data_IF_745713472260
#
_entry.id   IF_745713472260
#
_cell.length_a   1.000
_cell.length_b   1.000
_cell.length_c   1.000
_cell.angle_alpha   90.00
_cell.angle_beta   90.00
_cell.angle_gamma   90.00
#
_symmetry.space_group_name_H-M   'P 1'
#
loop_
_entity.id
_entity.type
_entity.pdbx_description
1 polymer ?
#
# COMPACT_ATOMS: atom_id res chain seq x y z
N UNK A 1 58.09 -5.51 26.94
CA UNK A 1 57.83 -4.20 25.98
C UNK A 1 56.83 -4.61 25.29
N UNK A 2 55.64 -4.73 25.28
CA UNK A 2 54.71 -4.76 24.61
C UNK A 2 54.39 -4.52 23.08
N UNK A 3 54.35 -4.89 21.61
CA UNK A 3 53.96 -4.80 20.77
C UNK A 3 52.54 -4.27 20.51
N UNK A 4 52.52 -2.94 19.43
CA UNK A 4 50.93 -2.68 19.46
C UNK A 4 50.26 -3.17 18.63
N UNK A 5 48.99 -3.34 19.30
CA UNK A 5 47.86 -4.33 18.68
C UNK A 5 47.16 -3.28 16.90
N UNK A 6 47.27 -4.14 15.90
CA UNK A 6 46.53 -3.92 15.03
C UNK A 6 44.85 -4.31 15.00
N UNK A 7 43.87 -3.28 14.90
CA UNK A 7 42.99 -3.06 15.10
C UNK A 7 42.37 -3.38 13.78
N UNK A 8 41.70 -4.73 13.28
CA UNK A 8 41.31 -4.79 11.77
C UNK A 8 40.09 -4.52 12.04
N UNK A 9 39.55 -3.28 11.53
CA UNK A 9 38.26 -2.44 11.01
C UNK A 9 37.77 -3.34 9.93
N UNK A 10 36.93 -3.78 10.51
CA UNK A 10 35.94 -4.61 9.52
C UNK A 10 35.14 -3.90 8.60
N UNK A 11 35.78 -3.82 7.12
CA UNK A 11 34.85 -2.91 6.08
C UNK A 11 33.18 -3.07 5.95
N UNK A 12 32.32 -3.17 7.39
CA UNK A 12 31.45 -3.24 6.80
C UNK A 12 30.84 -1.75 5.97
N UNK A 13 30.60 -1.69 4.36
CA UNK A 13 30.20 -0.70 3.83
C UNK A 13 28.95 -0.58 3.91
N UNK A 14 28.53 0.25 4.65
CA UNK A 14 26.98 1.05 5.13
C UNK A 14 26.82 2.11 3.46
N UNK A 15 25.54 1.51 2.86
CA UNK A 15 25.31 2.61 1.72
C UNK A 15 25.32 3.54 2.01
N UNK A 16 26.35 4.11 0.79
CA UNK A 16 26.79 5.35 0.62
C UNK A 16 25.60 6.44 0.97
N UNK A 17 25.56 7.45 2.07
CA UNK A 17 23.50 7.83 1.51
C UNK A 17 24.47 9.08 0.40
N UNK A 18 23.38 9.13 -0.28
CA UNK A 18 23.19 10.04 -1.32
C UNK A 18 23.96 11.37 -0.70
N UNK A 19 24.07 11.69 0.55
CA UNK A 19 24.35 13.36 0.76
C UNK A 19 25.53 12.94 2.51
N UNK A 20 26.02 13.55 2.70
CA UNK A 20 27.14 13.64 4.07
C UNK A 20 26.68 14.58 4.87
N UNK A 21 25.84 14.52 5.59
CA UNK A 21 25.43 16.00 6.58
C UNK A 21 25.96 16.43 7.38
N UNK A 22 27.21 15.65 7.60
CA UNK A 22 28.10 16.52 8.57
C UNK A 22 29.22 17.20 7.69
N UNK A 23 29.57 16.73 6.50
CA UNK A 23 30.53 17.49 5.95
C UNK A 23 30.12 18.64 6.08
N UNK A 24 30.79 19.51 5.81
CA UNK A 24 30.61 21.05 6.05
C UNK A 24 29.37 21.69 7.02
N UNK A 25 29.25 20.43 7.92
CA UNK A 25 28.11 21.40 8.74
C UNK A 25 28.26 22.63 9.42
N UNK A 26 29.47 23.08 9.59
CA UNK A 26 29.44 23.98 9.89
C UNK A 26 28.90 25.40 9.21
N UNK A 27 29.07 25.76 8.19
CA UNK A 27 28.84 26.70 7.55
C UNK A 27 27.98 25.95 6.38
N UNK A 28 26.57 24.99 6.63
CA UNK A 28 25.81 24.50 5.47
C UNK A 28 24.89 25.61 5.20
N UNK A 29 24.64 26.13 5.78
CA UNK A 29 23.47 27.66 5.17
C UNK A 29 23.80 28.09 3.80
N UNK A 30 25.26 28.87 3.67
CA UNK A 30 25.93 29.40 2.41
C UNK A 30 26.66 27.91 1.69
N UNK A 31 27.64 26.74 2.03
CA UNK A 31 28.02 25.83 1.64
C UNK A 31 27.35 24.47 1.16
N UNK A 32 26.09 24.79 1.70
CA UNK A 32 25.40 23.79 0.74
C UNK A 32 24.08 23.78 -0.37
N UNK A 33 24.66 23.04 -1.36
CA UNK A 33 22.95 23.07 -2.19
C UNK A 33 21.65 22.46 -1.51
N UNK A 34 21.14 23.47 -2.32
CA UNK A 34 19.62 23.15 -1.21
C UNK A 34 18.85 22.20 -1.46
N UNK A 35 19.16 21.08 -2.39
CA UNK A 35 19.06 19.61 -2.55
C UNK A 35 19.37 19.04 -1.52
N UNK A 36 21.02 19.00 -0.71
CA UNK A 36 21.72 18.82 0.29
C UNK A 36 20.96 18.92 1.44
N UNK A 37 20.45 20.19 1.59
CA UNK A 37 19.71 20.93 2.64
C UNK A 37 18.70 20.28 2.99
N UNK A 38 17.72 20.04 1.56
CA UNK A 38 16.23 19.65 1.66
C UNK A 38 16.34 18.10 2.27
N UNK A 39 17.51 17.45 2.02
CA UNK A 39 17.88 15.51 2.14
C UNK A 39 17.76 15.70 3.04
N UNK A 40 19.12 15.99 3.64
CA UNK A 40 19.61 16.48 5.06
C UNK A 40 18.56 17.00 6.64
N UNK A 41 17.49 17.68 6.14
CA UNK A 41 16.75 17.97 6.94
C UNK A 41 15.70 17.31 7.03
N UNK A 42 14.66 16.67 5.81
CA UNK A 42 14.31 15.47 6.26
C UNK A 42 14.59 13.64 6.72
N UNK A 43 15.18 13.79 6.06
CA UNK A 43 15.82 12.40 6.43
C UNK A 43 16.78 12.34 7.69
N UNK A 44 17.82 13.19 8.46
CA UNK A 44 18.81 13.79 9.38
C UNK A 44 18.20 14.67 10.17
N UNK A 45 17.22 15.58 10.12
CA UNK A 45 16.96 16.44 11.20
C UNK A 45 18.23 17.33 10.93
N UNK A 46 19.24 17.89 10.25
CA UNK A 46 19.94 18.98 10.25
C UNK A 46 20.20 19.25 9.03
N UNK A 47 20.69 20.31 9.16
CA UNK A 47 21.24 21.73 7.62
C UNK A 47 19.54 22.19 7.48
N UNK A 48 18.63 22.29 8.40
CA UNK A 48 17.49 22.95 7.91
C UNK A 48 17.50 24.50 7.72
N UNK A 49 17.02 25.17 6.66
CA UNK A 49 17.82 26.18 6.45
C UNK A 49 16.79 27.12 7.77
N UNK A 50 17.44 28.20 8.40
CA UNK A 50 16.49 29.19 9.35
C UNK A 50 15.51 29.85 8.12
N UNK A 51 14.11 29.65 9.20
CA UNK A 51 13.24 30.45 8.43
C UNK A 51 13.33 31.66 8.12
N UNK A 52 13.18 32.29 7.10
CA UNK A 52 13.16 33.27 6.56
C UNK A 52 13.00 34.59 7.11
N UNK A 53 12.04 34.60 8.54
CA UNK A 53 11.24 35.18 9.90
C UNK A 53 11.96 34.74 11.43
N UNK A 54 13.13 34.43 11.07
CA UNK A 54 14.11 33.91 12.42
C UNK A 54 13.20 34.16 13.96
N UNK A 55 12.17 33.01 13.73
CA UNK A 55 10.94 33.73 15.03
C UNK A 55 11.41 33.25 16.10
N UNK A 56 11.31 33.99 17.04
CA UNK A 56 10.99 34.18 18.31
C UNK A 56 9.43 34.71 17.67
N UNK A 57 8.30 33.75 17.95
CA UNK A 57 7.00 33.49 17.96
C UNK A 57 6.34 34.53 18.48
N UNK A 58 5.93 35.92 18.07
CA UNK A 58 5.10 36.79 19.56
C UNK A 58 3.77 35.90 18.61
N UNK A 59 3.17 35.65 19.77
CA UNK A 59 2.10 35.15 19.39
C UNK A 59 1.18 36.45 19.99
N UNK A 60 1.02 37.61 20.39
CA UNK A 60 0.54 38.69 20.21
C UNK A 60 0.11 39.36 19.03
N UNK A 61 1.09 39.13 18.51
CA UNK A 61 1.50 40.09 16.78
C UNK A 61 0.93 39.82 15.91
N UNK A 62 -0.38 40.43 16.10
CA UNK A 62 -1.43 40.13 14.55
C UNK A 62 -2.78 39.01 15.24
N UNK A 63 -2.59 38.65 16.38
CA UNK A 63 -3.76 37.96 17.17
C UNK A 63 -5.01 37.97 16.64
N UNK A 64 -5.23 39.27 16.93
CA UNK A 64 -6.80 39.51 15.93
C UNK A 64 -6.76 39.05 14.57
N UNK A 65 -6.19 38.95 14.03
CA UNK A 65 -6.67 38.45 12.42
C UNK A 65 -5.79 36.97 12.22
N UNK A 66 -5.52 36.33 13.38
CA UNK A 66 -4.00 35.65 13.65
C UNK A 66 -4.84 33.72 12.10
N UNK A 67 -6.28 33.74 12.02
CA UNK A 67 -6.32 32.68 11.23
C UNK A 67 -6.39 33.30 10.09
N UNK A 68 -5.89 34.53 9.31
CA UNK A 68 -5.70 34.83 8.06
C UNK A 68 -4.00 35.17 8.02
N UNK A 69 -3.66 36.24 9.03
CA UNK A 69 -2.05 36.49 9.19
C UNK A 69 -1.11 35.88 9.76
N UNK A 70 -1.26 34.88 10.40
CA UNK A 70 -0.16 33.82 10.92
C UNK A 70 0.11 32.93 10.02
N UNK A 71 1.17 32.48 9.31
CA UNK A 71 1.78 31.31 9.14
C UNK A 71 1.38 30.03 9.85
N UNK A 72 0.97 28.88 9.11
CA UNK A 72 1.12 27.46 9.74
C UNK A 72 1.91 27.28 10.99
N UNK A 73 3.35 27.90 10.98
CA UNK A 73 4.06 27.47 11.36
C UNK A 73 4.02 28.17 12.74
N UNK A 74 3.68 29.40 12.29
CA UNK A 74 3.12 30.45 13.90
C UNK A 74 2.34 29.98 14.70
N UNK A 75 0.98 29.88 14.07
CA UNK A 75 -0.04 29.09 14.61
C UNK A 75 0.25 27.77 15.30
N UNK A 76 0.73 26.61 14.69
CA UNK A 76 1.38 25.36 15.59
C UNK A 76 2.17 25.95 16.71
N UNK A 77 2.50 26.63 16.82
CA UNK A 77 3.91 27.11 17.80
C UNK A 77 3.02 27.98 19.06
N UNK A 78 2.37 28.93 18.19
CA UNK A 78 2.17 29.93 19.11
C UNK A 78 0.43 29.03 20.17
N UNK A 79 0.23 27.98 19.20
CA UNK A 79 -1.14 26.98 20.59
C UNK A 79 -0.69 25.93 21.20
N UNK A 80 0.90 25.39 20.65
CA UNK A 80 1.72 24.55 21.57
C UNK A 80 2.17 25.35 22.67
N UNK A 81 3.13 26.45 22.98
CA UNK A 81 3.89 27.21 23.82
C UNK A 81 3.22 28.15 24.21
N UNK A 82 1.61 28.45 23.51
CA UNK A 82 1.32 30.05 24.37
C UNK A 82 -0.34 29.59 24.36
N UNK A 83 -0.49 28.89 24.08
CA UNK A 83 -1.87 28.29 24.35
C UNK A 83 -3.01 29.33 23.17
N UNK A 84 -2.22 29.92 22.27
CA UNK A 84 -3.13 31.15 21.29
C UNK A 84 -2.91 31.12 20.27
N UNK A 85 -4.14 30.73 19.57
CA UNK A 85 -4.05 30.87 18.09
C UNK A 85 -4.55 29.43 17.67
N UNK A 86 -4.73 28.48 18.81
CA UNK A 86 -5.32 27.20 18.30
C UNK A 86 -6.64 27.10 17.17
N UNK A 87 -6.55 26.61 16.35
CA UNK A 87 -7.80 25.98 15.91
C UNK A 87 -8.85 25.36 16.75
N UNK A 88 -9.39 26.53 17.66
CA UNK A 88 -10.42 25.62 18.80
C UNK A 88 -11.72 25.11 18.17
N UNK A 89 -12.32 25.30 17.01
CA UNK A 89 -13.41 24.90 16.33
C UNK A 89 -12.88 23.44 16.02
N UNK A 90 -11.70 22.69 16.04
CA UNK A 90 -11.43 20.94 15.55
C UNK A 90 -11.60 20.83 17.04
N UNK A 91 -11.87 21.25 18.61
CA UNK A 91 -11.47 20.42 19.69
C UNK A 91 -12.43 21.10 20.54
N UNK A 92 -14.15 20.64 20.49
CA UNK A 92 -14.69 20.18 21.77
C UNK A 92 -15.80 18.94 21.49
N UNK A 93 -15.34 17.91 22.01
CA UNK A 93 -15.63 16.26 22.37
C UNK A 93 -16.46 15.25 21.55
N UNK A 94 -16.91 13.98 21.65
CA UNK A 94 -15.62 12.89 21.48
C UNK A 94 -14.68 12.51 20.32
N UNK A 95 -14.25 11.73 20.80
CA UNK A 95 -12.89 11.10 19.39
C UNK A 95 -13.71 10.61 19.03
N UNK A 96 -14.67 11.04 17.77
CA UNK A 96 -15.54 10.01 17.31
C UNK A 96 -16.47 9.45 17.81
N UNK A 97 -17.72 9.75 17.30
CA UNK A 97 -18.48 9.10 17.41
C UNK A 97 -19.00 7.70 16.77
N UNK A 98 -18.84 6.12 16.98
CA UNK A 98 -18.65 5.39 16.38
C UNK A 98 -20.31 4.94 15.75
N UNK A 99 -21.18 5.63 16.09
CA UNK A 99 -22.79 4.87 16.15
C UNK A 99 -23.59 5.76 15.16
N UNK A 100 -23.19 7.31 15.08
CA UNK A 100 -23.57 8.10 14.14
C UNK A 100 -23.66 7.43 13.17
N UNK A 101 -24.81 7.41 12.10
CA UNK A 101 -24.35 7.03 10.67
C UNK A 101 -23.71 6.14 10.40
N UNK A 102 -23.29 4.77 11.82
CA UNK A 102 -22.43 3.70 11.20
C UNK A 102 -23.25 3.17 9.97
N UNK A 103 -23.99 3.14 9.78
CA UNK A 103 -24.33 1.92 8.21
C UNK A 103 -23.88 2.71 6.63
N UNK A 104 -23.91 4.22 6.74
CA UNK A 104 -23.25 5.48 5.55
C UNK A 104 -21.70 5.55 6.01
N UNK A 105 -21.17 4.78 7.04
CA UNK A 105 -19.66 5.54 7.59
C UNK A 105 -18.55 5.83 6.23
N UNK A 106 -18.90 4.94 5.28
CA UNK A 106 -18.42 5.21 3.88
C UNK A 106 -18.32 6.34 3.26
N UNK A 107 -19.71 7.23 3.35
CA UNK A 107 -19.97 9.24 3.09
C UNK A 107 -19.95 9.77 4.35
N UNK A 108 -20.40 9.00 4.89
CA UNK A 108 -20.80 10.03 6.13
C UNK A 108 -19.50 10.10 7.46
N UNK A 109 -18.17 9.94 7.12
CA UNK A 109 -17.10 9.90 8.29
C UNK A 109 -16.36 10.61 7.22
N UNK A 110 -15.17 11.22 7.96
CA UNK A 110 -14.38 11.15 7.52
C UNK A 110 -12.87 10.68 7.81
N UNK A 111 -11.76 10.53 7.47
CA UNK A 111 -11.29 9.04 7.05
C UNK A 111 -10.18 9.20 9.01
N UNK A 112 -10.38 9.70 9.62
CA UNK A 112 -10.00 9.94 10.24
C UNK A 112 -10.87 9.40 11.65
N UNK A 113 -11.93 9.81 11.47
CA UNK A 113 -13.29 8.75 12.01
C UNK A 113 -13.11 7.46 12.09
N UNK A 114 -13.22 7.14 10.81
CA UNK A 114 -13.02 5.53 10.42
C UNK A 114 -12.04 4.89 10.77
N UNK A 115 -10.79 5.23 10.78
CA UNK A 115 -9.58 4.56 11.37
C UNK A 115 -9.83 4.39 12.86
N UNK A 116 -10.11 5.69 13.36
CA UNK A 116 -10.31 5.81 15.46
C UNK A 116 -11.42 4.35 15.61
N UNK A 117 -12.65 4.61 15.11
CA UNK A 117 -13.60 4.12 15.18
C UNK A 117 -13.60 2.53 14.89
N UNK A 118 -13.14 2.25 13.70
CA UNK A 118 -12.44 1.13 13.38
C UNK A 118 -11.47 0.11 14.43
N UNK A 119 -10.17 1.12 15.41
CA UNK A 119 -9.46 0.36 15.88
C UNK A 119 -10.18 -0.03 17.24
N UNK A 120 -10.91 0.57 17.52
CA UNK A 120 -11.33 0.95 19.05
C UNK A 120 -12.80 0.45 19.32
N UNK A 121 -13.67 0.47 18.45
CA UNK A 121 -15.21 0.10 18.67
C UNK A 121 -15.72 -0.82 17.39
N UNK A 122 -14.63 -1.03 16.67
CA UNK A 122 -15.02 -2.01 15.16
C UNK A 122 -16.01 -1.69 14.51
N UNK A 123 -16.67 -0.50 14.73
CA UNK A 123 -17.28 -0.26 13.63
C UNK A 123 -17.01 0.95 12.60
N UNK A 124 -17.71 1.00 11.50
CA UNK A 124 -17.14 1.64 10.48
C UNK A 124 -15.83 1.94 9.64
N UNK A 125 -15.21 0.41 9.77
CA UNK A 125 -13.65 0.55 9.54
C UNK A 125 -13.75 0.65 7.88
N UNK A 126 -12.85 1.22 7.23
CA UNK A 126 -12.71 1.89 6.19
C UNK A 126 -12.47 0.07 4.58
N UNK A 127 -13.68 0.05 4.04
CA UNK A 127 -13.45 -1.38 3.42
C UNK A 127 -12.31 -1.63 2.34
N UNK A 128 -11.68 -0.32 2.27
CA UNK A 128 -10.59 -0.09 1.77
C UNK A 128 -8.99 0.12 2.20
N UNK A 129 -8.40 -0.98 3.19
CA UNK A 129 -7.73 -1.34 3.79
C UNK A 129 -7.27 -2.92 3.18
N UNK A 130 -8.20 -3.11 2.73
CA UNK A 130 -7.66 -4.64 1.25
C UNK A 130 -7.12 -3.24 0.16
N UNK A 131 -6.04 -3.55 -0.40
CA UNK A 131 -5.72 -3.09 -1.71
C UNK A 131 -6.63 -2.99 -2.73
N UNK A 132 -7.64 -4.03 -2.86
CA UNK A 132 -7.87 -4.49 -3.73
C UNK A 132 -9.15 -5.01 -3.36
N UNK A 133 -10.35 -4.44 -3.82
CA UNK A 133 -11.68 -5.00 -3.41
C UNK A 133 -12.33 -6.00 -4.53
N UNK A 134 -12.20 -7.42 -3.95
CA UNK A 134 -12.61 -8.76 -3.93
C UNK A 134 -13.67 -8.87 -4.49
N UNK A 135 -14.87 -7.90 -4.46
CA UNK A 135 -16.06 -8.10 -5.08
C UNK A 135 -16.52 -7.22 -6.28
N UNK A 136 -15.66 -6.35 -6.52
CA UNK A 136 -15.92 -5.27 -7.38
C UNK A 136 -15.30 -5.92 -8.87
N UNK A 137 -16.36 -6.05 -9.65
CA UNK A 137 -16.21 -6.62 -11.09
C UNK A 137 -16.14 -8.21 -10.89
N UNK A 138 -16.39 -8.87 -9.93
CA UNK A 138 -16.37 -10.52 -9.81
C UNK A 138 -16.67 -11.02 -11.04
N UNK A 139 -17.83 -10.44 -11.97
CA UNK A 139 -18.36 -11.44 -13.26
C UNK A 139 -17.02 -11.29 -14.00
N UNK A 140 -16.23 -10.16 -14.31
CA UNK A 140 -14.74 -10.35 -15.12
C UNK A 140 -13.58 -10.57 -14.20
N UNK A 141 -13.76 -11.02 -13.32
CA UNK A 141 -12.12 -11.50 -12.62
C UNK A 141 -11.40 -12.06 -13.39
N UNK A 142 -11.68 -12.77 -14.34
CA UNK A 142 -10.90 -13.32 -15.32
C UNK A 142 -10.24 -12.65 -15.99
N UNK A 143 -10.61 -11.77 -16.34
CA UNK A 143 -10.13 -10.91 -17.30
C UNK A 143 -9.69 -9.30 -17.08
N UNK A 144 -10.45 -9.01 -16.52
CA UNK A 144 -10.52 -7.47 -16.23
C UNK A 144 -9.74 -6.70 -14.52
N UNK A 145 -9.86 -8.08 -14.04
CA UNK A 145 -8.37 -7.85 -12.64
C UNK A 145 -7.00 -8.30 -13.08
N UNK A 146 -6.15 -6.97 -12.31
CA UNK A 146 -5.21 -6.96 -12.65
C UNK A 146 -4.35 -8.13 -12.02
N UNK A 147 -3.31 -8.56 -11.95
CA UNK A 147 -2.27 -10.09 -11.39
C UNK A 147 -2.58 -9.84 -10.10
N UNK A 148 -1.90 -8.11 -9.52
CA UNK A 148 -1.68 -8.12 -8.00
C UNK A 148 -3.32 -8.18 -7.36
N UNK A 149 -4.43 -7.96 -7.98
CA UNK A 149 -5.88 -7.77 -7.30
C UNK A 149 -6.39 -9.23 -7.15
N UNK A 150 -6.02 -9.87 -8.42
CA UNK A 150 -6.41 -11.63 -8.13
C UNK A 150 -5.36 -12.46 -7.37
N UNK A 151 -3.80 -11.99 -6.90
CA UNK A 151 -3.39 -12.79 -6.32
C UNK A 151 -3.89 -12.94 -4.65
N UNK A 152 -3.94 -11.43 -4.72
CA UNK A 152 -4.22 -10.78 -2.98
C UNK A 152 -5.59 -11.30 -2.41
N UNK A 153 -6.31 -11.16 -3.41
CA UNK A 153 -7.92 -11.57 -3.55
C UNK A 153 -8.13 -13.47 -3.04
N UNK A 154 -7.42 -13.71 -3.92
CA UNK A 154 -7.12 -15.35 -4.28
C UNK A 154 -6.59 -15.97 -2.47
N UNK A 155 -5.30 -15.23 -2.33
CA UNK A 155 -5.03 -16.00 -0.73
C UNK A 155 -5.67 -15.19 0.51
N UNK A 156 -6.66 -14.36 0.76
CA UNK A 156 -7.01 -13.80 1.19
C UNK A 156 -8.96 -13.99 1.73
N UNK A 157 -9.28 -14.58 0.36
CA UNK A 157 -10.97 -14.50 0.30
C UNK A 157 -11.20 -15.59 -0.42
N UNK A 158 -10.56 -15.98 -1.09
CA UNK A 158 -10.79 -16.95 -2.30
C UNK A 158 -11.23 -17.23 -3.36
N UNK A 159 -11.31 -15.77 -3.55
CA UNK A 159 -12.15 -14.74 -4.84
C UNK A 159 -11.76 -14.32 -5.93
N UNK A 160 -11.82 -14.55 -7.35
CA UNK A 160 -11.05 -14.56 -8.30
C UNK A 160 -9.69 -15.44 -8.62
N UNK A 161 -9.19 -16.75 -7.57
CA UNK A 161 -8.69 -17.38 -7.94
C UNK A 161 -8.96 -18.54 -9.23
N UNK A 162 -8.27 -18.04 -10.05
CA UNK A 162 -8.15 -18.47 -11.42
C UNK A 162 -8.18 -20.56 -10.68
N UNK A 163 -8.83 -21.24 -10.83
CA UNK A 163 -8.45 -22.49 -10.79
C UNK A 163 -7.30 -22.54 -11.28
N UNK A 164 -6.21 -23.60 -10.92
CA UNK A 164 -5.39 -24.03 -11.96
C UNK A 164 -6.21 -24.77 -12.47
N UNK A 165 -6.87 -24.67 -14.10
CA UNK A 165 -7.58 -24.98 -15.02
C UNK A 165 -5.38 -25.62 -15.07
N UNK A 166 -5.09 -26.64 -14.71
CA UNK A 166 -4.86 -27.37 -15.65
C UNK A 166 -5.60 -27.87 -16.45
N UNK A 167 -5.63 -26.87 -17.82
CA UNK A 167 -6.16 -27.30 -18.53
C UNK A 167 -5.96 -29.09 -19.09
N UNK A 168 -6.82 -29.94 -18.88
CA UNK A 168 -6.46 -31.37 -18.96
C UNK A 168 -6.24 -31.49 -20.61
N UNK A 169 -5.01 -31.77 -20.97
CA UNK A 169 -4.58 -31.46 -22.30
C UNK A 169 -5.49 -31.23 -23.91
N UNK A 170 -6.62 -32.39 -23.61
CA UNK A 170 -7.38 -32.29 -24.45
C UNK A 170 -8.89 -32.40 -23.42
N UNK A 171 -9.84 -31.68 -23.97
CA UNK A 171 -11.63 -31.70 -23.59
C UNK A 171 -12.12 -32.47 -24.50
N UNK A 172 -12.58 -33.63 -23.83
CA UNK A 172 -13.55 -34.94 -24.30
C UNK A 172 -15.07 -34.57 -24.38
N UNK A 173 -15.60 -33.38 -24.53
CA UNK A 173 -17.08 -32.71 -24.70
C UNK A 173 -16.86 -32.29 -25.91
N UNK A 174 -15.79 -31.36 -25.92
CA UNK A 174 -15.58 -30.53 -27.35
C UNK A 174 -15.67 -31.73 -28.60
N UNK A 175 -16.89 -31.29 -29.39
CA UNK A 175 -16.30 -32.43 -30.36
C UNK A 175 -17.40 -33.41 -30.37
N UNK A 176 -17.37 -33.60 -29.42
CA UNK A 176 -18.01 -35.68 -29.40
C UNK A 176 -18.44 -35.93 -30.30
N UNK A 177 -19.74 -35.13 -30.91
CA UNK A 177 -20.40 -35.88 -31.60
C UNK A 177 -20.08 -36.22 -33.20
N UNK A 178 -18.90 -36.04 -33.43
CA UNK A 178 -17.81 -35.81 -34.37
C UNK A 178 -16.70 -36.37 -33.91
N UNK A 179 -16.05 -37.30 -32.64
CA UNK A 179 -14.59 -37.79 -32.47
C UNK A 179 -14.28 -38.54 -32.68
N UNK A 180 -14.81 -39.30 -34.23
CA UNK A 180 -13.91 -40.30 -35.21
C UNK A 180 -13.78 -39.46 -35.97
N UNK A 181 -14.20 -38.69 -37.04
CA UNK A 181 -13.30 -37.40 -38.13
C UNK A 181 -12.92 -36.15 -37.20
N UNK A 182 -12.88 -35.81 -36.15
CA UNK A 182 -12.74 -34.76 -35.73
C UNK A 182 -11.62 -34.59 -34.72
N UNK A 183 -11.46 -35.45 -33.82
CA UNK A 183 -10.44 -35.69 -33.02
C UNK A 183 -9.11 -36.00 -33.72
N UNK A 184 -7.94 -35.45 -33.10
CA UNK A 184 -6.67 -36.03 -33.06
C UNK A 184 -5.92 -37.19 -32.46
N UNK A 185 -5.20 -38.05 -33.14
CA UNK A 185 -5.05 -39.14 -32.37
C UNK A 185 -4.67 -39.05 -31.25
N UNK A 186 -4.20 -38.49 -30.59
CA UNK A 186 -3.66 -37.63 -28.81
C UNK A 186 -4.57 -37.49 -28.37
N UNK A 187 -5.75 -36.92 -28.86
CA UNK A 187 -6.87 -36.72 -27.83
C UNK A 187 -7.83 -37.71 -27.90
N UNK A 188 -7.96 -38.62 -28.87
CA UNK A 188 -8.74 -40.11 -29.05
C UNK A 188 -8.54 -41.12 -27.66
N UNK A 189 -6.67 -41.41 -27.82
CA UNK A 189 -6.39 -42.27 -27.08
C UNK A 189 -6.83 -41.28 -25.32
N UNK A 190 -5.87 -40.19 -25.29
CA UNK A 190 -6.61 -39.77 -23.81
C UNK A 190 -7.37 -39.58 -23.32
N UNK A 191 -8.56 -39.39 -24.62
CA UNK A 191 -10.29 -39.42 -23.57
C UNK A 191 -10.74 -41.07 -23.30
N UNK A 192 -10.32 -41.74 -24.65
CA UNK A 192 -10.00 -43.31 -24.34
C UNK A 192 -9.46 -43.38 -22.74
N UNK A 193 -8.57 -43.28 -23.00
CA UNK A 193 -7.74 -43.52 -21.66
C UNK A 193 -8.37 -43.51 -19.70
N UNK A 194 -8.69 -41.38 -20.17
CA UNK A 194 -8.98 -41.29 -18.98
C UNK A 194 -10.33 -41.38 -18.31
N UNK A 195 -11.06 -41.13 -19.45
CA UNK A 195 -12.47 -40.56 -19.56
C UNK A 195 -13.20 -41.54 -20.18
N UNK A 196 -13.19 -42.81 -20.50
CA UNK A 196 -13.55 -43.70 -21.21
C UNK A 196 -14.54 -43.37 -22.62
N UNK A 197 -14.39 -42.30 -22.67
CA UNK A 197 -14.65 -41.23 -24.33
C UNK A 197 -13.98 -41.39 -25.61
N UNK A 198 -14.75 -41.65 -26.79
CA UNK A 198 -14.24 -42.14 -28.33
C UNK A 198 -13.50 -43.17 -28.06
N UNK A 199 -13.54 -44.28 -27.42
CA UNK A 199 -13.15 -45.29 -27.75
C UNK A 199 -13.47 -46.36 -29.04
N UNK A 200 -12.77 -46.62 -29.89
CA UNK A 200 -12.66 -47.17 -31.38
C UNK A 200 -13.16 -48.58 -29.98
N UNK A 201 -14.38 -49.08 -30.26
CA UNK A 201 -14.19 -50.63 -30.15
C UNK A 201 -13.61 -51.58 -31.13
N UNK A 202 -12.36 -52.25 -30.88
CA UNK A 202 -11.51 -53.17 -31.80
C UNK A 202 -12.60 -54.42 -31.46
N UNK A 203 -13.28 -54.56 -32.44
CA UNK A 203 -14.18 -55.89 -32.83
C UNK A 203 -13.08 -56.96 -32.90
N UNK A 204 -12.43 -57.69 -31.74
CA UNK A 204 -11.72 -58.88 -32.16
C UNK A 204 -12.50 -59.98 -32.99
N UNK A 205 -12.67 -59.58 -34.29
CA UNK A 205 -12.94 -61.46 -34.74
C UNK A 205 -11.77 -61.63 -34.89
N UNK A 206 -12.35 -62.93 -33.48
CA UNK A 206 -11.18 -64.26 -33.29
C UNK A 206 -12.00 -65.51 -34.56
N UNK A 207 -10.67 -65.21 -35.04
CA UNK A 207 -10.47 -66.91 -36.32
C UNK A 207 -9.76 -67.63 -35.94
#
# INVERSE_FOLDING_TARGET
>A
MAAPTEEHHTLYTAPRLPFDCEAGYANFQAGWATSKKEWCCSNVGRGCPPDPDGANYDCNAGFSNWQMGWSGKKKAFCCFHAKRGCNTEAIVEPRYNCRENAGHADIAWPRAQQEWCCTHESLGCPKFSAPYDCQAELQNAETGWAAGKREWCCLHYRMGCGMPVVSEPFDCDAGFFNWLKGWSAGKKTYCCQHHSRGCEEVTYDCE
#
